data_IF_734944184589
#
_entry.id   IF_734944184589
#
_cell.length_a   1.000
_cell.length_b   1.000
_cell.length_c   1.000
_cell.angle_alpha   90.00
_cell.angle_beta   90.00
_cell.angle_gamma   90.00
#
_symmetry.space_group_name_H-M   'P 1'
#
loop_
_entity.id
_entity.type
_entity.pdbx_description
1 polymer ?
#
# COMPACT_ATOMS: atom_id res chain seq x y z
N UNK A 1 5.99 60.93 -24.79
CA UNK A 1 5.28 59.72 -24.26
C UNK A 1 3.88 60.14 -24.81
N UNK A 2 3.26 59.43 -26.07
CA UNK A 2 2.67 58.72 -26.08
C UNK A 2 1.37 58.30 -24.65
N UNK A 3 0.35 59.03 -24.28
CA UNK A 3 -0.55 58.53 -23.36
C UNK A 3 -0.83 57.06 -23.22
N UNK A 4 -1.00 56.67 -25.01
CA UNK A 4 -1.25 55.44 -25.09
C UNK A 4 -0.22 54.26 -24.95
N UNK A 5 0.94 54.49 -24.85
CA UNK A 5 2.12 53.87 -24.46
C UNK A 5 2.21 53.81 -23.04
N UNK A 6 1.86 54.62 -22.16
CA UNK A 6 1.97 54.65 -20.79
C UNK A 6 1.26 53.27 -20.20
N UNK A 7 -0.06 53.63 -20.90
CA UNK A 7 -1.32 52.68 -20.39
C UNK A 7 -1.04 51.54 -21.18
N UNK A 8 -0.19 51.01 -21.87
CA UNK A 8 0.40 49.43 -22.80
C UNK A 8 0.87 49.18 -21.51
N UNK A 9 2.34 49.94 -21.03
CA UNK A 9 3.26 49.28 -20.02
C UNK A 9 2.78 49.14 -18.71
N UNK A 10 1.81 49.98 -17.92
CA UNK A 10 1.04 49.25 -16.78
C UNK A 10 0.14 48.20 -17.01
N UNK A 11 -0.25 47.78 -18.30
CA UNK A 11 -1.06 47.15 -18.57
C UNK A 11 -0.26 45.24 -18.44
N UNK A 12 1.21 45.93 -19.33
CA UNK A 12 2.18 44.93 -19.36
C UNK A 12 2.60 44.64 -17.78
N UNK A 13 2.83 45.60 -17.02
CA UNK A 13 3.66 45.83 -15.45
C UNK A 13 2.16 44.60 -14.98
N UNK A 14 0.85 45.21 -14.78
CA UNK A 14 -0.16 44.03 -13.99
C UNK A 14 -0.28 42.68 -14.58
N UNK A 15 -0.04 42.35 -16.22
CA UNK A 15 -0.17 41.09 -16.24
C UNK A 15 1.27 40.47 -16.08
N UNK A 16 2.31 40.77 -15.71
CA UNK A 16 3.62 40.30 -15.11
C UNK A 16 3.31 40.00 -13.43
N UNK A 17 3.11 41.24 -12.62
CA UNK A 17 2.45 41.08 -11.40
C UNK A 17 1.69 39.96 -11.43
N UNK A 18 0.73 39.81 -11.94
CA UNK A 18 -0.26 38.57 -11.95
C UNK A 18 0.12 37.10 -12.02
N UNK A 19 1.32 37.32 -13.41
CA UNK A 19 1.71 36.09 -13.45
C UNK A 19 2.68 35.81 -12.28
N UNK A 20 3.47 36.70 -11.53
CA UNK A 20 4.48 36.30 -10.99
C UNK A 20 3.63 35.81 -9.76
N UNK A 21 2.52 36.40 -8.91
CA UNK A 21 1.52 35.75 -8.11
C UNK A 21 1.19 34.60 -8.24
N UNK A 22 0.52 34.37 -9.35
CA UNK A 22 0.12 33.41 -9.49
C UNK A 22 1.61 31.55 -9.49
N UNK A 23 2.67 32.30 -9.69
CA UNK A 23 3.62 31.64 -9.50
C UNK A 23 4.34 31.34 -8.36
N UNK A 24 4.26 32.06 -7.60
CA UNK A 24 4.48 32.33 -6.21
C UNK A 24 3.28 31.08 -5.15
N UNK A 25 2.04 31.43 -5.30
CA UNK A 25 0.78 30.51 -5.11
C UNK A 25 1.42 29.51 -5.49
N UNK A 26 1.92 28.77 -6.68
CA UNK A 26 1.76 27.32 -6.73
C UNK A 26 2.83 26.71 -6.17
N UNK A 27 3.82 27.78 -6.02
CA UNK A 27 5.58 27.76 -5.11
C UNK A 27 4.78 27.18 -3.93
N UNK A 28 4.21 27.88 -3.47
CA UNK A 28 3.53 27.94 -1.52
C UNK A 28 2.81 26.70 -1.38
N UNK A 29 1.71 26.08 -2.60
CA UNK A 29 1.24 24.88 -2.83
C UNK A 29 2.16 23.80 -2.28
N UNK A 30 3.17 23.38 -3.56
CA UNK A 30 3.90 23.05 -3.74
C UNK A 30 4.54 22.41 -2.30
N UNK A 31 4.96 23.75 -1.87
CA UNK A 31 6.02 23.58 -0.73
C UNK A 31 5.28 22.92 0.90
N UNK A 32 3.99 23.55 0.23
CA UNK A 32 3.17 22.97 1.24
C UNK A 32 2.30 21.16 1.31
N UNK A 33 2.73 20.98 0.03
CA UNK A 33 2.25 19.63 0.04
C UNK A 33 3.36 18.96 0.37
N UNK A 34 4.63 19.26 -0.06
CA UNK A 34 6.13 18.49 -0.02
C UNK A 34 5.84 18.62 1.85
N UNK A 35 5.71 19.07 2.34
CA UNK A 35 5.70 19.31 3.50
C UNK A 35 4.65 18.48 4.15
N UNK A 36 3.18 18.53 3.71
CA UNK A 36 2.20 17.70 4.49
C UNK A 36 2.61 16.13 4.03
N UNK A 37 3.07 15.52 2.72
CA UNK A 37 3.65 14.50 2.54
C UNK A 37 4.33 13.77 3.78
N UNK A 38 5.93 14.35 3.61
CA UNK A 38 6.92 14.17 4.81
C UNK A 38 6.51 14.25 6.15
N UNK A 39 5.23 14.49 6.86
CA UNK A 39 4.60 14.71 7.80
C UNK A 39 4.13 13.41 8.16
N UNK A 40 2.73 13.09 7.21
CA UNK A 40 2.24 11.59 6.67
C UNK A 40 3.32 10.71 7.20
N UNK A 41 4.13 10.94 5.87
CA UNK A 41 5.25 9.48 6.01
C UNK A 41 6.43 9.55 7.42
N UNK A 42 6.25 10.64 8.14
CA UNK A 42 6.63 10.41 9.68
C UNK A 42 5.66 9.64 10.44
N UNK A 43 4.70 10.47 10.23
CA UNK A 43 3.74 9.78 11.39
C UNK A 43 3.45 8.15 10.98
N UNK A 44 3.14 7.79 9.74
CA UNK A 44 3.36 6.26 9.49
C UNK A 44 4.80 5.51 9.80
N UNK A 45 5.63 6.17 9.54
CA UNK A 45 6.87 5.66 10.06
C UNK A 45 6.65 5.15 11.64
N UNK A 46 6.47 6.22 12.83
CA UNK A 46 6.63 6.13 13.79
C UNK A 46 5.49 5.13 13.95
N UNK A 47 4.38 5.17 13.60
CA UNK A 47 3.15 4.34 13.56
C UNK A 47 3.49 2.61 13.40
N UNK A 48 4.82 2.55 12.44
CA UNK A 48 4.93 1.36 12.11
C UNK A 48 5.74 0.57 13.70
N UNK A 49 6.35 1.43 14.18
CA UNK A 49 7.60 1.17 15.33
C UNK A 49 6.53 0.95 16.96
N UNK A 50 5.32 2.05 16.85
CA UNK A 50 4.53 2.38 18.31
C UNK A 50 3.30 1.93 17.84
N UNK A 51 2.47 1.70 16.69
CA UNK A 51 0.89 1.31 16.82
C UNK A 51 0.75 0.32 15.61
N UNK A 52 1.11 -1.09 15.40
CA UNK A 52 0.45 -1.48 14.25
C UNK A 52 -0.37 -1.33 13.64
N UNK A 53 -1.81 -1.42 14.39
CA UNK A 53 -2.68 -0.94 14.05
C UNK A 53 -3.07 0.56 13.44
N UNK A 54 -2.50 1.51 14.00
CA UNK A 54 -2.58 2.65 13.09
C UNK A 54 -1.86 3.13 11.90
N UNK A 55 -0.39 2.03 11.86
CA UNK A 55 -0.10 2.05 10.76
C UNK A 55 -0.67 0.93 9.46
N UNK A 56 -1.17 -0.09 9.97
CA UNK A 56 -2.40 -0.79 8.88
C UNK A 56 -3.40 0.05 8.23
N UNK A 57 -3.59 0.85 9.20
CA UNK A 57 -4.85 1.33 8.24
C UNK A 57 -4.27 2.49 7.60
N UNK A 58 -3.58 3.78 7.85
CA UNK A 58 -2.64 4.41 7.02
C UNK A 58 -1.95 3.87 5.71
N UNK A 59 -1.07 2.79 6.21
CA UNK A 59 -0.78 2.15 4.49
C UNK A 59 -1.74 1.72 3.82
N UNK A 60 -2.90 1.06 4.17
CA UNK A 60 -3.94 0.82 3.38
C UNK A 60 -4.64 1.92 2.78
N UNK A 61 -4.91 2.34 3.21
CA UNK A 61 -5.77 4.19 3.19
C UNK A 61 -6.96 2.98 3.18
N UNK A 62 -7.32 2.17 4.08
CA UNK A 62 -8.40 1.94 4.11
C UNK A 62 -9.33 1.58 5.81
N UNK A 63 -9.87 2.04 6.12
CA UNK A 63 -10.78 2.02 7.51
C UNK A 63 -11.14 0.30 8.33
N UNK A 64 -11.04 0.05 9.27
CA UNK A 64 -11.12 -1.37 9.29
C UNK A 64 -12.51 -1.65 9.17
N UNK A 65 -12.84 -2.61 8.63
CA UNK A 65 -14.09 -3.48 8.81
C UNK A 65 -14.48 -4.70 9.65
N UNK A 66 -15.22 -4.86 10.83
CA UNK A 66 -14.90 -5.83 11.55
C UNK A 66 -16.53 -6.36 11.19
N UNK A 67 -16.30 -8.09 11.50
CA UNK A 67 -17.77 -8.81 11.33
C UNK A 67 -17.41 -9.06 12.67
N UNK A 68 -19.00 -9.19 13.58
CA UNK A 68 -19.02 -9.58 14.64
C UNK A 68 -19.30 -10.96 14.59
N UNK A 69 -19.35 -12.22 15.14
CA UNK A 69 -19.64 -13.58 15.07
C UNK A 69 -20.42 -14.36 16.34
N UNK A 70 -21.45 -14.45 16.30
CA UNK A 70 -22.32 -14.86 17.65
C UNK A 70 -22.31 -16.13 18.05
N UNK A 71 -22.01 -16.71 17.00
CA UNK A 71 -22.08 -18.53 16.77
C UNK A 71 -21.38 -18.74 15.41
N UNK A 72 -20.56 -19.81 16.02
CA UNK A 72 -20.22 -20.81 15.11
C UNK A 72 -20.54 -22.25 15.03
N UNK A 73 -20.53 -22.93 14.14
CA UNK A 73 -21.09 -23.99 13.58
C UNK A 73 -19.58 -24.82 12.96
N UNK A 74 -19.13 -25.82 14.07
CA UNK A 74 -17.83 -26.57 13.40
C UNK A 74 -17.97 -27.62 13.14
N UNK A 75 -17.41 -28.80 12.47
CA UNK A 75 -17.27 -29.63 11.91
C UNK A 75 -15.99 -30.22 12.71
N UNK A 76 -16.46 -30.57 13.78
CA UNK A 76 -15.94 -31.54 14.88
C UNK A 76 -15.63 -32.87 14.64
N UNK A 77 -14.63 -33.92 14.92
CA UNK A 77 -14.41 -35.10 13.73
C UNK A 77 -15.49 -35.79 14.08
N UNK A 78 -15.95 -35.95 15.74
CA UNK A 78 -16.88 -36.86 16.30
C UNK A 78 -18.37 -36.85 16.48
N UNK A 79 -18.58 -35.03 16.49
CA UNK A 79 -19.98 -34.68 16.66
C UNK A 79 -20.11 -33.40 15.86
N UNK A 80 -20.44 -32.43 14.65
CA UNK A 80 -20.83 -30.87 15.04
C UNK A 80 -20.67 -30.55 16.24
N UNK A 81 -20.29 -29.30 16.48
CA UNK A 81 -20.33 -28.42 17.42
C UNK A 81 -20.96 -26.77 17.30
N UNK A 82 -21.51 -25.91 17.55
CA UNK A 82 -21.94 -25.03 17.92
C UNK A 82 -21.29 -24.33 18.66
N UNK A 83 -20.85 -23.60 18.64
CA UNK A 83 -19.92 -22.76 19.41
C UNK A 83 -20.77 -20.96 19.94
N UNK A 84 -20.86 -21.06 20.88
CA UNK A 84 -21.23 -19.74 21.81
C UNK A 84 -20.70 -18.65 22.38
N UNK A 85 -19.64 -19.38 23.21
CA UNK A 85 -19.02 -18.67 24.31
C UNK A 85 -17.95 -17.67 23.36
N UNK A 86 -18.31 -16.54 23.69
CA UNK A 86 -17.19 -15.74 22.57
C UNK A 86 -15.80 -16.22 22.61
N UNK A 87 -14.71 -16.41 23.42
CA UNK A 87 -13.78 -16.97 23.68
C UNK A 87 -13.43 -18.15 22.48
N UNK A 88 -14.45 -19.06 23.08
CA UNK A 88 -14.35 -20.36 21.49
C UNK A 88 -14.34 -20.08 20.48
N UNK A 89 -15.37 -18.61 20.02
CA UNK A 89 -15.53 -18.35 19.12
C UNK A 89 -14.43 -17.94 18.11
N UNK A 90 -13.75 -16.78 19.14
CA UNK A 90 -12.67 -16.32 18.42
C UNK A 90 -11.45 -17.08 18.66
N UNK A 91 -11.40 -18.11 18.99
CA UNK A 91 -9.82 -18.87 19.11
C UNK A 91 -10.54 -19.47 17.65
N UNK A 92 -11.70 -20.32 17.23
CA UNK A 92 -11.72 -21.10 16.23
C UNK A 92 -11.95 -20.00 14.97
N UNK A 93 -12.68 -18.29 14.56
CA UNK A 93 -12.25 -17.66 14.02
C UNK A 93 -10.94 -17.45 13.30
N UNK A 94 -10.03 -17.39 14.44
CA UNK A 94 -8.50 -17.38 14.66
C UNK A 94 -7.79 -18.24 13.92
N UNK A 95 -8.20 -19.54 14.46
CA UNK A 95 -7.51 -20.74 13.90
C UNK A 95 -8.10 -20.98 12.89
N UNK A 96 -9.30 -20.80 11.99
CA UNK A 96 -9.69 -20.76 11.05
C UNK A 96 -9.26 -20.19 9.33
N UNK A 97 -9.18 -19.31 9.77
CA UNK A 97 -9.02 -17.86 8.66
C UNK A 97 -7.07 -17.76 8.91
N UNK A 98 -6.41 -18.41 9.81
CA UNK A 98 -4.83 -19.02 9.78
C UNK A 98 -4.19 -20.32 9.20
N UNK A 99 -5.92 -21.04 9.11
CA UNK A 99 -5.24 -22.17 7.79
C UNK A 99 -5.98 -22.53 6.81
N UNK A 100 -7.18 -22.08 6.74
CA UNK A 100 -8.19 -22.26 5.93
C UNK A 100 -7.44 -22.65 4.28
N UNK A 101 -6.65 -21.56 3.84
CA UNK A 101 -5.32 -21.36 2.82
C UNK A 101 -4.67 -22.46 3.01
N UNK A 102 -4.84 -23.75 2.58
CA UNK A 102 -3.44 -24.78 2.69
C UNK A 102 -1.92 -23.90 2.27
N UNK A 103 -1.06 -23.48 2.81
CA UNK A 103 0.03 -23.19 2.93
C UNK A 103 0.97 -24.28 1.67
N UNK A 104 0.88 -23.71 0.63
CA UNK A 104 1.29 -24.60 -0.57
C UNK A 104 2.99 -24.55 -0.15
N UNK A 105 3.63 -25.78 0.45
CA UNK A 105 4.84 -25.90 1.28
C UNK A 105 5.77 -25.53 -0.14
N UNK A 106 5.40 -25.62 -1.37
CA UNK A 106 6.52 -25.32 -2.74
C UNK A 106 6.14 -23.92 -3.23
N UNK A 107 6.93 -22.93 -2.81
CA UNK A 107 6.84 -21.64 -3.87
C UNK A 107 7.34 -22.27 -4.88
N UNK A 108 6.33 -21.28 -6.07
CA UNK A 108 6.56 -21.49 -7.37
C UNK A 108 7.20 -21.25 -7.87
N UNK A 109 8.00 -22.28 -8.43
CA UNK A 109 9.50 -21.84 -9.34
C UNK A 109 10.08 -21.02 -10.71
N UNK A 110 8.57 -20.91 -11.62
CA UNK A 110 8.23 -20.29 -12.64
C UNK A 110 6.82 -19.74 -12.54
N UNK A 111 7.05 -18.34 -13.38
CA UNK A 111 5.98 -17.82 -13.64
C UNK A 111 4.76 -19.02 -14.41
N UNK A 112 5.19 -19.72 -15.39
CA UNK A 112 4.80 -20.75 -15.99
C UNK A 112 3.73 -21.79 -15.36
N UNK A 113 4.21 -22.22 -13.70
CA UNK A 113 3.84 -23.05 -12.87
C UNK A 113 2.89 -22.00 -11.93
N UNK A 114 2.45 -20.88 -11.92
CA UNK A 114 1.44 -20.20 -11.81
C UNK A 114 -0.54 -20.48 -12.11
N UNK A 115 -1.03 -20.29 -11.43
CA UNK A 115 -2.58 -20.80 -12.16
C UNK A 115 -2.93 -19.80 -12.99
N UNK A 116 -3.52 -20.09 -14.42
CA UNK A 116 -4.28 -19.76 -15.44
C UNK A 116 -4.19 -18.00 -15.08
N UNK A 117 -5.22 -17.38 -14.02
CA UNK A 117 -5.68 -16.56 -13.58
C UNK A 117 -3.87 -15.73 -13.46
N UNK A 118 -2.96 -16.04 -12.70
CA UNK A 118 -1.78 -15.20 -11.94
C UNK A 118 -1.15 -15.65 -13.63
N UNK A 119 -0.78 -16.46 -14.08
CA UNK A 119 -0.07 -16.26 -15.44
C UNK A 119 -0.36 -15.17 -15.88
N UNK A 120 -1.55 -15.32 -16.32
CA UNK A 120 -1.81 -14.14 -16.94
C UNK A 120 -1.67 -12.68 -16.70
N UNK A 121 -2.03 -12.46 -15.29
CA UNK A 121 -1.62 -10.80 -14.87
C UNK A 121 0.00 -10.86 -14.77
N UNK A 122 0.83 -12.07 -14.23
CA UNK A 122 2.34 -11.63 -14.02
C UNK A 122 3.29 -12.14 -15.41
N UNK A 123 2.50 -11.59 -17.30
CA UNK A 123 3.17 -12.20 -18.02
C UNK A 123 3.91 -10.96 -18.27
N UNK A 124 5.24 -10.96 -18.90
CA UNK A 124 5.98 -9.85 -18.91
C UNK A 124 5.43 -8.85 -20.16
N UNK A 125 5.52 -8.06 -20.13
CA UNK A 125 5.00 -6.46 -20.90
C UNK A 125 5.96 -6.40 -21.44
N UNK A 126 5.42 -6.33 -23.46
CA UNK A 126 6.14 -5.94 -24.29
C UNK A 126 7.32 -4.88 -24.56
N UNK A 127 6.68 -3.78 -23.17
CA UNK A 127 7.25 -2.55 -23.11
C UNK A 127 8.27 -2.30 -21.85
N UNK A 128 8.72 -3.41 -21.42
CA UNK A 128 9.31 -3.53 -20.22
C UNK A 128 10.31 -4.04 -20.36
N UNK A 129 12.02 -4.10 -19.70
CA UNK A 129 12.69 -5.09 -19.99
C UNK A 129 12.69 -6.37 -19.54
N UNK A 130 12.78 -7.02 -20.35
CA UNK A 130 12.92 -9.07 -19.65
C UNK A 130 13.59 -9.08 -18.19
N UNK A 131 14.51 -8.25 -18.19
CA UNK A 131 15.59 -8.05 -16.79
C UNK A 131 14.94 -7.96 -15.63
N UNK A 132 13.67 -7.50 -15.30
CA UNK A 132 13.17 -7.00 -14.42
C UNK A 132 12.28 -8.55 -13.77
N UNK A 133 12.16 -9.17 -14.67
CA UNK A 133 11.11 -10.03 -14.14
C UNK A 133 12.29 -11.50 -13.46
N UNK A 134 13.98 -11.51 -13.93
CA UNK A 134 14.78 -12.21 -13.63
C UNK A 134 14.82 -12.74 -11.87
N UNK A 135 14.08 -11.99 -11.63
CA UNK A 135 14.24 -11.98 -9.38
C UNK A 135 13.31 -11.95 -9.32
N UNK A 136 12.31 -12.47 -10.18
CA UNK A 136 10.78 -12.40 -9.49
C UNK A 136 10.55 -13.79 -8.65
N UNK A 137 10.75 -14.46 -9.60
CA UNK A 137 10.93 -15.93 -8.56
C UNK A 137 11.97 -16.37 -7.36
N UNK A 138 12.70 -15.23 -7.08
CA UNK A 138 14.14 -15.84 -6.15
C UNK A 138 13.22 -15.85 -5.11
N UNK A 139 13.90 -16.85 -4.01
CA UNK A 139 13.48 -16.87 -3.02
C UNK A 139 13.58 -16.18 -2.10
N UNK A 140 13.29 -15.45 -1.17
CA UNK A 140 13.54 -14.32 0.04
C UNK A 140 14.45 -14.94 0.89
N UNK A 141 15.55 -14.54 1.02
CA UNK A 141 16.24 -14.59 1.98
C UNK A 141 15.38 -14.61 3.47
N UNK A 142 15.90 -15.83 4.39
CA UNK A 142 15.02 -15.95 5.30
C UNK A 142 15.82 -14.98 6.51
N UNK A 143 15.58 -13.65 6.54
CA UNK A 143 16.53 -13.04 7.64
C UNK A 143 15.10 -12.57 8.76
N UNK A 144 15.68 -13.49 9.91
CA UNK A 144 15.02 -12.76 11.42
C UNK A 144 13.78 -13.21 11.68
N UNK A 145 12.99 -14.30 11.23
CA UNK A 145 12.00 -15.21 11.95
C UNK A 145 10.80 -14.16 11.98
N UNK A 146 10.94 -13.37 11.08
CA UNK A 146 9.33 -12.53 10.51
C UNK A 146 8.47 -13.55 9.40
N UNK A 147 7.59 -13.36 10.10
CA UNK A 147 6.07 -14.10 9.21
C UNK A 147 6.61 -13.82 7.58
N UNK A 148 6.42 -14.88 6.11
CA UNK A 148 6.46 -14.36 5.17
C UNK A 148 5.53 -13.13 4.37
N UNK A 149 4.12 -12.89 5.12
CA UNK A 149 3.43 -11.83 4.80
C UNK A 149 3.98 -10.70 5.18
N UNK A 150 4.91 -10.44 6.40
CA UNK A 150 5.27 -9.18 6.46
C UNK A 150 6.62 -7.96 5.48
N UNK A 151 6.97 -9.39 5.18
CA UNK A 151 8.10 -8.76 3.97
C UNK A 151 6.99 -8.41 2.84
N UNK A 152 6.16 -8.57 2.49
CA UNK A 152 5.32 -8.20 1.86
C UNK A 152 4.71 -6.87 1.52
N UNK A 153 5.22 -6.44 2.71
CA UNK A 153 5.22 -4.38 2.82
C UNK A 153 6.19 -3.89 3.02
N UNK A 154 7.64 -4.52 3.31
CA UNK A 154 8.22 -4.19 3.27
C UNK A 154 8.93 -3.87 1.73
N UNK A 155 8.23 -3.12 0.65
CA UNK A 155 8.64 -2.76 -0.50
C UNK A 155 9.78 -1.51 0.02
N UNK A 156 11.22 -2.12 -0.21
CA UNK A 156 12.23 -1.04 -0.31
C UNK A 156 11.94 0.39 -0.99
N UNK A 157 11.63 1.33 -0.88
CA UNK A 157 11.78 2.59 -1.82
C UNK A 157 12.83 2.16 -2.76
N UNK A 158 11.99 2.30 -4.11
CA UNK A 158 12.74 2.62 -5.55
C UNK A 158 13.77 3.69 -5.74
N UNK A 159 15.03 3.54 -5.10
CA UNK A 159 16.20 4.49 -4.94
C UNK A 159 16.29 4.81 -6.66
N UNK A 160 15.39 5.87 -6.90
CA UNK A 160 15.65 6.07 -8.42
C UNK A 160 16.72 6.87 -8.83
N UNK A 161 18.30 6.81 -9.76
CA UNK A 161 19.07 7.55 -9.32
C UNK A 161 19.00 9.24 -9.58
#
# INVERSE_FOLDING_TARGET
>A
MNISDNFKLLLDDLSNISKSLRAFHLLQEKEFQDSSIRAHLDDRNNNFETDLSSFIVSALSHTRRRITLNRIFTNHPTQPQLLTDPKDIDDAVINHFQNFVPIKSTPPVSVDTLPARWFTAYQPMDDVSSSIYDSLMNPLPLTNGYSPFLLLLTVKPLVLP
#
